data_IF_840216043073
#
_entry.id   IF_840216043073
#
_cell.length_a   1.000
_cell.length_b   1.000
_cell.length_c   1.000
_cell.angle_alpha   90.00
_cell.angle_beta   90.00
_cell.angle_gamma   90.00
#
_symmetry.space_group_name_H-M   'P 1'
#
loop_
_entity.id
_entity.type
_entity.pdbx_description
1 polymer ?
#
# COMPACT_ATOMS: atom_id res chain seq x y z
N UNK A 1 -8.75 -12.81 -1.50
CA UNK A 1 -9.59 -11.76 -2.34
C UNK A 1 -9.87 -10.74 -1.59
N UNK A 2 -10.45 -10.54 -0.58
CA UNK A 2 -10.82 -9.33 0.21
C UNK A 2 -9.66 -8.22 -0.27
N UNK A 3 -8.51 -8.37 -0.17
CA UNK A 3 -7.88 -7.01 -0.64
C UNK A 3 -7.77 -6.56 -2.13
N UNK A 4 -8.28 -7.51 -2.64
CA UNK A 4 -8.22 -7.00 -4.11
C UNK A 4 -9.54 -6.56 -4.59
N UNK A 5 -10.44 -6.63 -3.59
CA UNK A 5 -12.05 -6.30 -4.01
C UNK A 5 -11.74 -4.25 -3.65
N UNK A 6 -10.73 -4.33 -2.63
CA UNK A 6 -10.61 -3.18 -2.49
C UNK A 6 -9.55 -2.10 -3.42
N UNK A 7 -8.29 -2.72 -3.74
CA UNK A 7 -7.38 -2.41 -4.49
C UNK A 7 -7.46 -2.28 -5.97
N UNK A 8 -7.98 -3.14 -6.31
CA UNK A 8 -8.34 -3.06 -7.93
C UNK A 8 -9.19 -1.74 -8.83
N UNK A 9 -10.38 -1.21 -7.90
CA UNK A 9 -10.83 -0.05 -8.31
C UNK A 9 -10.25 1.32 -7.97
N UNK A 10 -8.97 1.30 -6.48
CA UNK A 10 -7.75 1.76 -6.48
C UNK A 10 -6.98 2.44 -7.45
N UNK A 11 -6.70 1.24 -7.85
CA UNK A 11 -5.88 1.14 -9.54
C UNK A 11 -6.19 1.71 -10.74
N UNK A 12 -7.71 1.59 -10.32
CA UNK A 12 -8.66 2.40 -11.58
C UNK A 12 -8.48 4.11 -11.57
N UNK A 13 -8.29 4.29 -10.52
CA UNK A 13 -8.66 5.95 -9.95
C UNK A 13 -7.13 6.33 -10.48
N UNK A 14 -5.98 5.72 -9.81
CA UNK A 14 -4.68 6.19 -10.22
C UNK A 14 -4.38 6.29 -11.58
N UNK A 15 -5.32 5.56 -12.21
CA UNK A 15 -4.76 5.15 -13.58
C UNK A 15 -5.45 6.51 -14.84
N UNK A 16 -6.68 7.18 -13.95
CA UNK A 16 -7.40 7.87 -14.29
C UNK A 16 -6.72 9.53 -13.82
N UNK A 17 -6.21 9.50 -12.82
CA UNK A 17 -5.39 10.76 -12.23
C UNK A 17 -4.54 11.41 -12.76
N UNK A 18 -3.35 10.45 -12.66
CA UNK A 18 -2.01 10.13 -13.27
C UNK A 18 -2.15 11.11 -14.78
N UNK A 19 -2.65 10.12 -15.46
CA UNK A 19 -2.64 10.73 -17.02
C UNK A 19 -3.22 12.62 -17.05
N UNK A 20 -4.03 12.42 -16.16
CA UNK A 20 -4.84 13.62 -16.49
C UNK A 20 -3.32 14.97 -16.00
N UNK A 21 -3.00 14.93 -14.99
CA UNK A 21 -2.41 15.99 -14.10
C UNK A 21 -0.83 15.39 -14.39
N UNK A 22 -0.32 14.27 -15.64
CA UNK A 22 0.71 14.01 -16.47
C UNK A 22 0.70 15.23 -17.65
N UNK A 23 -0.52 14.97 -17.70
CA UNK A 23 -1.01 16.08 -19.37
C UNK A 23 -0.09 15.07 -19.91
N UNK A 24 -0.67 13.75 -19.96
CA UNK A 24 0.18 12.26 -21.40
C UNK A 24 -1.58 11.16 -21.41
N UNK A 25 -1.26 10.38 -22.36
CA UNK A 25 -1.71 9.30 -22.39
C UNK A 25 -1.38 8.25 -21.54
N UNK A 26 -2.21 7.54 -20.65
CA UNK A 26 -2.00 6.65 -19.82
C UNK A 26 -0.83 5.33 -21.10
N UNK A 27 0.28 5.47 -20.28
CA UNK A 27 1.19 4.23 -20.95
C UNK A 27 0.81 2.77 -20.74
N UNK A 28 0.46 1.91 -22.02
CA UNK A 28 0.65 0.60 -21.71
C UNK A 28 -0.69 0.23 -21.26
N UNK A 29 -1.65 0.82 -21.77
CA UNK A 29 -3.17 0.80 -21.38
C UNK A 29 -3.69 -0.61 -21.35
N UNK A 30 -3.18 -1.38 -22.37
CA UNK A 30 -3.58 -2.91 -22.59
C UNK A 30 -3.01 -3.56 -21.30
N UNK A 31 -1.41 -3.41 -21.80
CA UNK A 31 -1.12 -4.22 -20.40
C UNK A 31 -1.68 -3.92 -19.38
N UNK A 32 -1.70 -2.38 -18.67
CA UNK A 32 -2.67 -1.95 -17.55
C UNK A 32 -3.99 -3.20 -17.28
N UNK A 33 -4.81 -3.36 -18.61
CA UNK A 33 -6.10 -4.12 -18.17
C UNK A 33 -5.34 -5.52 -17.97
N UNK A 34 -4.73 -6.03 -19.04
CA UNK A 34 -4.43 -8.05 -18.58
C UNK A 34 -3.72 -7.67 -16.98
N UNK A 35 -2.90 -6.91 -16.72
CA UNK A 35 -2.05 -7.09 -15.20
C UNK A 35 -3.76 -6.81 -14.47
N UNK A 36 -4.78 -6.02 -14.22
CA UNK A 36 -5.75 -6.14 -13.66
C UNK A 36 -6.61 -7.61 -13.57
N UNK A 37 -6.50 -7.98 -14.78
CA UNK A 37 -7.27 -9.43 -14.95
C UNK A 37 -6.76 -10.48 -14.69
N UNK A 38 -5.23 -10.28 -14.83
CA UNK A 38 -4.11 -11.72 -14.37
C UNK A 38 -4.06 -11.37 -12.38
N UNK A 39 -3.95 -10.37 -12.12
CA UNK A 39 -4.61 -10.17 -10.66
C UNK A 39 -5.76 -10.62 -9.99
N UNK A 40 -6.36 -10.26 -10.27
CA UNK A 40 -8.14 -10.59 -10.20
C UNK A 40 -7.92 -12.28 -10.34
N UNK A 41 -7.92 -12.69 -11.32
CA UNK A 41 -7.72 -14.33 -11.49
C UNK A 41 -6.45 -14.81 -10.18
N UNK A 42 -5.74 -14.82 -10.32
CA UNK A 42 -4.93 -15.32 -8.79
C UNK A 42 -5.14 -15.09 -7.45
N UNK A 43 -5.70 -13.86 -8.19
CA UNK A 43 -6.28 -13.82 -6.23
C UNK A 43 -7.40 -15.02 -5.34
N UNK A 44 -7.61 -15.67 -6.13
CA UNK A 44 -8.00 -16.89 -6.18
C UNK A 44 -7.10 -18.09 -6.02
N UNK A 45 -5.95 -18.01 -5.56
CA UNK A 45 -5.18 -18.87 -5.88
C UNK A 45 -4.02 -18.71 -4.90
N UNK A 46 -4.25 -17.68 -3.76
CA UNK A 46 -3.36 -17.45 -2.76
C UNK A 46 -3.52 -17.23 -1.79
N UNK A 47 -4.84 -17.43 -0.67
CA UNK A 47 -5.53 -17.20 0.44
C UNK A 47 -4.43 -18.19 0.88
N UNK A 48 -4.22 -19.37 0.63
CA UNK A 48 -3.13 -20.27 2.05
C UNK A 48 -2.26 -19.65 2.31
N UNK A 49 -1.45 -18.62 2.07
CA UNK A 49 -0.45 -17.54 2.52
C UNK A 49 -0.56 -17.34 3.86
N UNK A 50 -1.76 -17.64 3.80
CA UNK A 50 -1.93 -17.06 5.49
C UNK A 50 -1.61 -18.25 6.85
N UNK A 51 -1.62 -19.60 6.24
CA UNK A 51 -1.84 -20.61 6.63
C UNK A 51 -0.01 -21.64 6.73
N UNK A 52 0.65 -20.82 6.09
CA UNK A 52 2.28 -21.42 6.11
C UNK A 52 2.69 -22.14 7.33
N UNK A 53 2.35 -21.45 8.48
CA UNK A 53 2.53 -22.15 9.86
C UNK A 53 1.76 -23.27 11.17
N UNK A 54 0.84 -23.17 9.72
CA UNK A 54 -0.69 -24.11 10.18
C UNK A 54 0.00 -25.96 10.24
N UNK A 55 0.79 -25.95 9.36
CA UNK A 55 1.26 -27.55 9.07
C UNK A 55 0.74 -28.11 8.09
N UNK A 56 0.13 -27.03 7.14
CA UNK A 56 -0.18 -27.89 5.70
C UNK A 56 0.98 -28.05 4.63
N UNK A 57 1.49 -28.50 4.74
CA UNK A 57 2.71 -29.23 4.36
C UNK A 57 3.48 -28.44 3.56
N UNK A 58 4.74 -29.14 2.99
CA UNK A 58 5.85 -28.54 2.31
C UNK A 58 5.72 -28.29 0.30
N UNK A 59 4.73 -29.34 0.51
CA UNK A 59 3.78 -29.05 -0.95
C UNK A 59 3.17 -27.48 -1.51
N UNK A 60 2.13 -27.90 -0.15
CA UNK A 60 1.19 -26.60 -0.47
C UNK A 60 1.78 -25.72 -0.17
N UNK A 61 2.85 -25.33 1.04
CA UNK A 61 3.68 -24.14 1.19
C UNK A 61 4.12 -23.67 0.12
N UNK A 62 5.05 -24.51 -0.82
CA UNK A 62 5.82 -24.45 -2.22
C UNK A 62 4.87 -23.84 -2.90
N UNK A 63 3.61 -24.47 -3.56
CA UNK A 63 2.68 -24.09 -4.32
C UNK A 63 2.14 -22.58 -4.39
N UNK A 64 1.66 -22.24 -2.88
CA UNK A 64 0.78 -21.10 -2.59
C UNK A 64 2.21 -20.06 -2.37
N UNK A 65 3.32 -20.11 -2.19
CA UNK A 65 4.20 -19.39 -2.15
C UNK A 65 4.37 -18.91 -3.34
N UNK A 66 4.84 -19.60 -4.70
CA UNK A 66 5.16 -19.32 -5.97
C UNK A 66 3.66 -18.58 -6.64
N UNK A 67 2.79 -18.94 -6.48
CA UNK A 67 1.35 -18.17 -7.13
C UNK A 67 0.93 -16.77 -6.36
N UNK A 68 1.40 -16.64 -4.55
CA UNK A 68 1.34 -15.07 -4.51
C UNK A 68 2.60 -14.67 -4.71
N UNK A 69 3.95 -15.23 -5.00
CA UNK A 69 4.97 -14.03 -5.47
C UNK A 69 4.72 -14.11 -7.05
N UNK A 70 3.97 -14.33 -7.65
CA UNK A 70 3.24 -14.26 -9.45
C UNK A 70 2.72 -13.20 -9.59
N UNK A 71 2.07 -12.91 -8.67
CA UNK A 71 1.21 -11.81 -8.16
C UNK A 71 2.27 -10.05 -8.36
N UNK A 72 3.14 -10.31 -8.24
CA UNK A 72 4.65 -9.21 -7.97
C UNK A 72 4.53 -8.84 -9.27
N UNK A 73 4.83 -9.79 -10.07
CA UNK A 73 5.02 -9.34 -11.58
C UNK A 73 4.18 -8.60 -12.34
N UNK A 74 2.11 -8.79 -12.31
CA UNK A 74 1.73 -8.08 -13.31
C UNK A 74 1.53 -6.55 -12.18
N UNK A 75 1.74 -6.78 -10.65
CA UNK A 75 1.49 -5.18 -9.92
C UNK A 75 2.71 -4.36 -10.52
N UNK A 76 3.84 -5.30 -10.90
CA UNK A 76 4.97 -4.61 -11.04
C UNK A 76 4.66 -3.72 -12.65
N UNK A 77 4.21 -4.37 -13.45
CA UNK A 77 4.11 -3.79 -14.92
C UNK A 77 3.19 -2.54 -14.97
N UNK A 78 2.56 -2.32 -13.71
CA UNK A 78 1.49 -1.38 -13.69
C UNK A 78 2.74 -0.26 -13.15
N UNK A 79 3.41 -0.61 -12.15
CA UNK A 79 4.18 0.36 -11.22
C UNK A 79 4.93 1.21 -12.35
N UNK A 80 5.39 0.21 -13.51
CA UNK A 80 6.22 1.09 -14.35
C UNK A 80 5.17 1.71 -15.40
N UNK A 81 4.06 1.24 -15.47
CA UNK A 81 3.41 2.30 -16.81
C UNK A 81 3.14 3.43 -15.63
N UNK A 82 2.59 3.03 -14.66
CA UNK A 82 2.56 4.88 -13.73
C UNK A 82 3.40 5.87 -14.30
N UNK A 83 4.95 5.20 -13.87
CA UNK A 83 6.22 5.82 -13.91
C UNK A 83 6.52 6.18 -15.43
N UNK A 84 6.07 5.59 -16.63
CA UNK A 84 6.39 5.42 -17.77
C UNK A 84 5.27 6.88 -18.22
N UNK A 85 3.96 6.92 -17.75
CA UNK A 85 3.34 7.89 -17.93
C UNK A 85 4.07 9.12 -17.36
N UNK A 86 4.17 9.18 -16.33
CA UNK A 86 4.77 10.77 -15.75
C UNK A 86 6.27 11.16 -16.40
N UNK A 87 7.12 9.89 -16.80
CA UNK A 87 8.28 10.58 -17.83
C UNK A 87 7.73 11.37 -18.87
N UNK A 88 8.48 12.48 -18.95
CA UNK A 88 8.17 13.73 -19.78
C UNK A 88 7.26 14.40 -19.95
N UNK A 89 6.46 14.21 -18.58
CA UNK A 89 5.18 15.00 -18.60
C UNK A 89 4.93 16.05 -17.91
N UNK A 90 4.37 16.61 -18.31
CA UNK A 90 4.04 18.10 -17.38
C UNK A 90 3.50 18.41 -16.55
N UNK A 91 4.18 18.06 -15.35
CA UNK A 91 3.29 17.28 -14.16
C UNK A 91 2.61 18.49 -13.41
N UNK A 92 0.93 18.73 -12.87
CA UNK A 92 0.45 19.61 -12.05
C UNK A 92 0.35 18.79 -10.76
N UNK A 93 1.22 19.65 -9.86
CA UNK A 93 1.26 19.00 -8.29
C UNK A 93 0.13 19.72 -7.73
N UNK A 94 -1.15 18.99 -8.31
CA UNK A 94 -1.89 19.69 -7.65
C UNK A 94 -2.53 18.25 -5.84
N UNK A 95 -3.67 18.06 -4.96
CA UNK A 95 -4.20 17.84 -4.29
C UNK A 95 -4.30 16.02 -4.55
N UNK A 96 -4.88 15.86 -5.36
CA UNK A 96 -5.42 14.19 -6.03
C UNK A 96 -3.96 13.73 -6.53
N UNK A 97 -2.81 14.69 -7.32
CA UNK A 97 -1.87 14.52 -7.98
C UNK A 97 -0.40 13.93 -6.86
N UNK A 98 -0.88 14.56 -5.73
CA UNK A 98 0.41 14.41 -4.47
C UNK A 98 0.18 12.93 -4.00
N UNK A 99 -0.91 12.83 -3.66
CA UNK A 99 -1.57 11.37 -3.20
C UNK A 99 -0.95 10.09 -4.09
N UNK A 100 -1.28 10.45 -5.78
CA UNK A 100 -0.81 9.59 -6.54
C UNK A 100 0.37 9.20 -6.43
N UNK A 101 1.30 10.41 -6.35
CA UNK A 101 2.80 10.28 -6.59
C UNK A 101 3.40 9.89 -5.40
N UNK A 102 2.66 10.05 -3.94
CA UNK A 102 3.32 9.16 -3.16
C UNK A 102 2.65 7.47 -2.34
N UNK A 103 1.83 7.15 -3.53
CA UNK A 103 0.87 6.08 -3.65
C UNK A 103 2.05 4.99 -4.18
N UNK A 104 2.91 5.60 -5.54
CA UNK A 104 3.73 4.55 -5.74
C UNK A 104 5.39 4.34 -5.07
N UNK A 105 5.97 4.87 -4.25
CA UNK A 105 6.70 4.75 -3.39
C UNK A 105 6.36 3.86 -2.54
N UNK A 106 5.07 4.40 -1.76
CA UNK A 106 5.00 3.70 -0.52
C UNK A 106 4.13 2.68 -0.75
N UNK A 107 3.22 2.26 -1.87
CA UNK A 107 2.80 1.04 -2.18
C UNK A 107 3.69 -0.28 -2.78
N UNK A 108 4.90 0.43 -3.09
CA UNK A 108 6.02 -0.30 -3.81
C UNK A 108 6.60 -1.18 -2.49
N UNK A 109 7.17 0.14 -1.31
CA UNK A 109 7.70 -0.52 -0.10
C UNK A 109 6.12 -1.82 0.44
N UNK A 110 5.32 -1.74 0.47
CA UNK A 110 4.17 -2.89 0.52
C UNK A 110 4.28 -4.08 -0.34
N UNK A 111 5.00 -3.67 -1.46
CA UNK A 111 4.84 -4.80 -2.76
C UNK A 111 5.95 -5.63 -2.57
N UNK A 112 6.93 -5.54 -1.72
CA UNK A 112 8.47 -5.70 -1.72
C UNK A 112 8.36 -6.54 -0.38
N UNK A 113 7.75 -5.90 0.66
CA UNK A 113 7.43 -6.53 1.52
C UNK A 113 6.39 -7.84 1.93
N UNK A 114 5.72 -7.92 1.17
CA UNK A 114 4.75 -8.72 0.80
C UNK A 114 5.15 -10.17 -0.10
N UNK A 115 5.86 -9.91 -1.06
CA UNK A 115 6.82 -10.84 -1.59
C UNK A 115 7.83 -11.10 -0.62
N UNK A 116 8.33 -10.78 0.89
CA UNK A 116 9.13 -11.56 1.42
C UNK A 116 8.03 -12.40 2.63
N UNK A 117 6.75 -11.84 2.76
CA UNK A 117 5.56 -12.55 3.47
C UNK A 117 5.57 -14.00 2.72
N UNK A 118 5.54 -13.41 1.16
CA UNK A 118 5.05 -14.69 0.80
C UNK A 118 5.78 -15.75 0.52
N UNK A 119 7.35 -15.38 0.64
CA UNK A 119 7.77 -16.92 0.97
C UNK A 119 7.95 -17.46 2.01
N UNK A 120 7.39 -18.76 2.00
CA UNK A 120 6.86 -19.73 3.36
C UNK A 120 7.99 -19.80 4.49
N UNK A 121 9.03 -20.02 4.23
CA UNK A 121 9.81 -19.81 4.55
C UNK A 121 10.44 -18.40 5.52
N UNK A 122 10.01 -17.78 5.28
CA UNK A 122 10.58 -16.09 5.71
C UNK A 122 9.85 -15.88 6.24
N UNK A 123 8.35 -16.12 6.00
CA UNK A 123 6.82 -15.88 6.88
C UNK A 123 6.87 -16.77 8.16
N UNK A 124 7.71 -17.66 8.49
CA UNK A 124 7.95 -18.80 9.55
C UNK A 124 8.42 -17.73 10.58
N UNK A 125 9.56 -16.59 10.21
CA UNK A 125 9.48 -15.66 11.14
C UNK A 125 8.94 -14.46 11.34
N UNK A 126 7.97 -13.46 10.14
CA UNK A 126 6.89 -12.99 9.93
C UNK A 126 5.78 -12.89 10.29
N UNK A 127 5.50 -14.29 10.58
CA UNK A 127 3.97 -14.64 10.79
C UNK A 127 3.86 -14.43 12.17
N UNK A 128 2.50 -13.32 11.98
CA UNK A 128 1.82 -13.07 13.25
C UNK A 128 2.41 -11.56 13.84
N UNK A 129 3.67 -11.52 13.04
CA UNK A 129 4.15 -10.03 13.78
C UNK A 129 3.90 -8.83 13.67
N UNK A 130 4.83 -7.73 13.96
CA UNK A 130 4.54 -6.79 13.89
C UNK A 130 4.61 -5.62 12.50
N UNK A 131 5.86 -6.83 11.95
CA UNK A 131 5.92 -6.98 10.34
C UNK A 131 5.18 -6.78 9.51
N UNK A 132 4.09 -8.49 9.48
CA UNK A 132 2.88 -8.23 9.10
C UNK A 132 1.72 -7.19 9.30
N UNK A 133 1.90 -6.32 10.37
CA UNK A 133 1.14 -5.11 10.67
C UNK A 133 1.26 -3.83 9.86
N UNK A 134 2.57 -3.91 9.67
CA UNK A 134 2.97 -2.91 8.65
C UNK A 134 3.10 -2.99 7.29
N UNK A 135 3.17 -4.17 6.37
CA UNK A 135 3.40 -4.60 5.37
C UNK A 135 1.81 -4.12 4.87
N UNK A 136 0.84 -4.59 5.62
CA UNK A 136 -1.04 -4.90 4.95
C UNK A 136 -1.05 -3.19 5.50
N UNK A 137 -0.54 -2.82 6.53
CA UNK A 137 -0.91 -0.92 6.39
C UNK A 137 -0.11 -0.14 5.16
N UNK A 138 1.19 -0.41 5.08
CA UNK A 138 1.80 0.14 3.63
C UNK A 138 1.03 -0.83 1.94
N UNK A 139 -0.08 -1.46 2.23
CA UNK A 139 -0.69 -1.77 1.11
C UNK A 139 -1.98 -0.99 1.25
N UNK A 140 -2.44 -0.73 2.13
CA UNK A 140 -4.14 -0.45 2.40
C UNK A 140 -3.80 1.20 2.44
N UNK A 141 -3.61 1.36 3.31
CA UNK A 141 -3.29 3.30 3.18
C UNK A 141 -3.32 3.64 1.79
N UNK A 142 -1.44 3.67 1.48
CA UNK A 142 -1.51 4.49 0.14
C UNK A 142 -1.95 3.93 -1.15
N UNK A 143 -2.42 2.67 -1.01
CA UNK A 143 -3.18 1.76 -2.30
C UNK A 143 -4.25 2.65 -2.26
N UNK A 144 -5.30 2.06 -0.85
CA UNK A 144 -6.68 2.20 -1.24
C UNK A 144 -7.56 3.62 -0.70
N UNK A 145 -6.58 4.14 1.22
CA UNK A 145 -7.56 5.35 1.12
C UNK A 145 -6.97 6.52 0.39
N UNK A 146 -5.53 6.28 -0.06
CA UNK A 146 -4.92 7.42 -0.35
C UNK A 146 -5.60 7.70 -2.19
N UNK A 147 -6.27 6.56 -2.42
CA UNK A 147 -7.00 6.21 -3.76
C UNK A 147 -7.92 7.20 -3.70
N UNK A 148 -8.80 6.77 -2.46
CA UNK A 148 -10.33 7.64 -2.29
C UNK A 148 -10.56 8.80 -1.97
N UNK A 149 -8.97 9.12 -1.45
CA UNK A 149 -8.92 10.81 -1.46
C UNK A 149 -8.37 11.92 -2.12
N UNK A 150 -7.58 11.16 -3.18
CA UNK A 150 -7.83 11.47 -4.23
C UNK A 150 -8.37 11.53 -5.48
N UNK A 151 -9.70 10.34 -5.83
CA UNK A 151 -10.81 10.37 -6.23
C UNK A 151 -11.43 11.13 -5.49
N UNK A 152 -11.96 11.25 -4.51
CA UNK A 152 -12.84 12.84 -3.72
C UNK A 152 -12.25 13.73 -4.35
N UNK A 153 -11.04 14.06 -3.77
CA UNK A 153 -10.73 15.56 -4.31
C UNK A 153 -10.56 15.58 -5.75
N UNK A 154 -10.54 14.99 -6.72
CA UNK A 154 -10.52 15.13 -8.56
C UNK A 154 -11.99 14.99 -8.61
N UNK A 155 -12.83 14.25 -8.23
CA UNK A 155 -13.99 14.73 -8.88
C UNK A 155 -15.16 15.23 -7.81
N UNK A 156 -14.54 16.11 -6.98
CA UNK A 156 -15.38 17.07 -6.61
C UNK A 156 -16.19 18.03 -6.61
N UNK A 157 -15.55 18.43 -7.67
CA UNK A 157 -16.00 19.60 -8.63
C UNK A 157 -17.01 19.89 -9.34
N UNK A 158 -16.84 18.69 -9.83
CA UNK A 158 -17.94 17.34 -11.12
C UNK A 158 -18.83 17.15 -9.76
N UNK A 159 -18.80 16.62 -8.31
CA UNK A 159 -20.06 16.43 -7.69
C UNK A 159 -21.04 17.25 -7.05
N UNK A 160 -20.17 18.66 -6.46
CA UNK A 160 -20.20 19.71 -6.05
C UNK A 160 -20.55 21.24 -6.52
N UNK A 161 -19.84 21.23 -7.66
CA UNK A 161 -19.71 22.69 -8.74
C UNK A 161 -18.69 23.54 -7.60
N UNK A 162 -18.22 23.35 -7.12
CA UNK A 162 -17.06 24.07 -6.50
C UNK A 162 -15.19 23.20 -6.02
N UNK A 163 -14.34 23.73 -5.84
CA UNK A 163 -13.29 23.43 -6.18
C UNK A 163 -12.71 23.47 -4.28
N UNK A 164 -12.19 22.47 -3.76
CA UNK A 164 -11.88 22.22 -2.50
C UNK A 164 -10.37 23.05 -2.91
N UNK A 165 -9.92 23.66 -1.37
CA UNK A 165 -8.41 24.32 -1.15
C UNK A 165 -7.86 23.85 -1.41
N UNK A 166 -6.81 24.54 -2.54
CA UNK A 166 -5.57 23.16 -2.68
C UNK A 166 -4.39 23.69 -1.35
N UNK A 167 -4.43 24.46 -1.07
CA UNK A 167 -3.19 24.54 -0.10
C UNK A 167 -4.02 23.89 0.64
N UNK A 168 -4.66 23.60 1.98
CA UNK A 168 -5.10 22.77 2.95
C UNK A 168 -4.95 21.42 2.31
N UNK A 169 -5.33 21.14 1.27
CA UNK A 169 -5.82 19.74 0.55
C UNK A 169 -4.26 19.45 0.93
N UNK A 170 -3.17 19.97 0.17
CA UNK A 170 -1.90 19.72 -0.01
C UNK A 170 -1.34 19.24 1.23
N UNK A 171 -1.66 20.26 2.26
CA UNK A 171 -1.13 20.48 3.36
C UNK A 171 -1.48 18.79 3.89
N UNK A 172 -2.50 18.63 3.92
CA UNK A 172 -3.27 17.02 4.52
C UNK A 172 -1.91 16.05 4.26
N UNK A 173 -2.02 16.17 2.85
CA UNK A 173 -1.16 15.04 1.97
C UNK A 173 -0.23 14.76 2.80
N UNK A 174 0.86 16.03 3.30
CA UNK A 174 2.05 15.71 3.55
C UNK A 174 1.97 15.57 5.29
N UNK A 175 1.20 16.08 5.63
CA UNK A 175 0.45 15.59 7.33
C UNK A 175 0.08 14.10 7.52
N UNK A 176 -0.48 13.69 6.78
CA UNK A 176 -0.85 12.13 6.61
C UNK A 176 0.24 11.64 6.34
N UNK A 177 0.94 11.72 5.59
CA UNK A 177 2.00 10.73 4.42
C UNK A 177 3.27 10.70 5.72
N UNK A 178 3.67 11.84 6.70
CA UNK A 178 4.40 12.07 7.61
C UNK A 178 4.29 11.10 8.54
N UNK A 179 2.60 11.34 9.21
CA UNK A 179 2.20 10.12 10.37
C UNK A 179 2.27 9.08 9.85
N UNK A 180 2.14 8.53 8.63
CA UNK A 180 1.98 7.56 7.98
C UNK A 180 3.60 6.51 8.19
N UNK A 181 4.29 7.44 7.81
CA UNK A 181 5.69 6.52 7.67
C UNK A 181 6.10 6.54 9.42
N UNK A 182 5.92 7.77 10.23
CA UNK A 182 6.05 7.43 11.78
C UNK A 182 5.71 6.52 12.00
N UNK A 183 4.00 6.12 11.56
CA UNK A 183 3.48 5.21 12.29
C UNK A 183 3.79 3.43 12.05
N UNK A 184 3.76 3.65 10.71
CA UNK A 184 4.33 2.28 10.03
C UNK A 184 5.85 1.35 9.79
N UNK A 185 6.83 2.87 10.11
CA UNK A 185 8.23 2.52 9.35
C UNK A 185 8.74 1.90 10.88
N UNK A 186 8.31 1.98 11.93
CA UNK A 186 8.86 1.15 13.38
C UNK A 186 8.72 0.12 13.13
N UNK A 187 7.24 -0.42 13.15
CA UNK A 187 6.86 -1.48 13.32
C UNK A 187 7.61 -2.34 12.29
N UNK A 188 8.18 -2.17 11.11
CA UNK A 188 8.94 -3.04 10.39
C UNK A 188 10.29 -3.88 11.29
N UNK A 189 11.03 -2.71 11.97
CA UNK A 189 11.79 -2.95 12.87
C UNK A 189 11.58 -4.02 14.34
N UNK A 190 10.46 -3.43 14.93
CA UNK A 190 9.94 -4.11 16.08
C UNK A 190 9.56 -5.83 15.21
N UNK A 191 8.65 -5.77 14.26
CA UNK A 191 8.61 -7.05 14.07
C UNK A 191 9.58 -7.72 13.83
N UNK A 192 10.60 -7.30 12.84
CA UNK A 192 11.60 -8.08 12.51
C UNK A 192 12.60 -8.68 14.06
N UNK A 193 12.69 -7.86 15.07
CA UNK A 193 13.20 -7.68 16.70
C UNK A 193 12.24 -8.83 17.08
N UNK A 194 11.27 -9.21 16.49
CA UNK A 194 10.36 -10.35 17.07
C UNK A 194 8.88 -10.29 18.33
N UNK A 195 8.38 -8.51 17.59
CA UNK A 195 6.83 -8.17 18.60
C UNK A 195 6.28 -8.78 17.75
N UNK A 196 5.34 -9.65 18.67
CA UNK A 196 4.14 -10.09 18.09
C UNK A 196 3.28 -9.11 17.88
N UNK A 197 2.02 -8.93 16.72
CA UNK A 197 1.03 -8.70 16.93
C UNK A 197 0.10 -8.85 18.14
N UNK A 198 -1.05 -7.80 18.20
CA UNK A 198 -2.31 -7.85 19.48
C UNK A 198 -1.35 -8.17 20.72
N UNK A 199 -0.32 -7.59 20.97
CA UNK A 199 0.05 -7.83 22.59
C UNK A 199 -0.34 -6.51 23.22
N UNK A 200 -0.78 -6.98 24.14
CA UNK A 200 -1.39 -5.94 25.50
C UNK A 200 -0.18 -5.26 26.38
N UNK A 201 0.58 -5.88 26.54
CA UNK A 201 1.90 -5.63 27.23
C UNK A 201 3.10 -6.54 26.26
N UNK A 202 4.47 -5.55 27.00
CA UNK A 202 5.34 -6.13 26.63
C UNK A 202 6.38 -5.82 27.98
N UNK A 203 7.54 -7.04 28.34
CA UNK A 203 8.47 -5.83 29.12
C UNK A 203 9.88 -4.85 28.46
N UNK A 204 9.80 -4.31 29.60
CA UNK A 204 10.94 -3.03 29.01
C UNK A 204 12.48 -3.77 28.60
N UNK A 205 13.04 -4.62 28.83
CA UNK A 205 13.53 -5.64 28.43
C UNK A 205 13.79 -5.18 27.44
N UNK A 206 12.71 -5.95 26.61
CA UNK A 206 12.86 -5.94 25.13
C UNK A 206 13.15 -5.21 24.11
N UNK A 207 12.83 -3.34 23.99
CA UNK A 207 13.36 -2.37 23.58
C UNK A 207 12.26 -1.88 22.85
N UNK A 208 11.10 -2.51 22.69
CA UNK A 208 10.33 -1.93 21.76
C UNK A 208 9.26 -0.83 22.33
N UNK A 209 9.68 -0.31 23.74
CA UNK A 209 9.38 0.92 23.56
C UNK A 209 9.36 2.01 23.02
N UNK A 210 10.43 2.75 22.60
CA UNK A 210 10.52 3.97 21.86
C UNK A 210 10.11 3.23 20.91
N UNK A 211 10.15 2.91 19.68
CA UNK A 211 9.50 2.98 18.34
C UNK A 211 8.43 2.43 18.69
N UNK A 212 7.40 2.03 19.63
CA UNK A 212 5.91 2.29 19.59
C UNK A 212 5.81 3.50 20.17
N UNK A 213 6.13 3.94 20.76
CA UNK A 213 6.02 5.33 20.89
C UNK A 213 5.64 6.37 19.98
N UNK A 214 7.02 6.21 18.97
CA UNK A 214 7.19 6.99 17.66
C UNK A 214 5.68 6.74 16.92
N UNK A 215 5.55 4.92 16.67
CA UNK A 215 4.63 4.58 16.36
C UNK A 215 2.83 5.37 16.31
N UNK A 216 2.78 5.68 17.71
CA UNK A 216 2.05 6.00 18.43
C UNK A 216 1.66 7.35 18.36
N UNK A 217 2.88 8.46 18.06
CA UNK A 217 2.55 9.94 17.85
C UNK A 217 2.53 9.71 16.40
N UNK A 218 3.20 9.05 15.36
CA UNK A 218 2.83 9.23 13.95
C UNK A 218 1.05 8.33 13.77
N UNK A 219 0.60 7.67 14.74
CA UNK A 219 -1.16 8.05 14.60
C UNK A 219 -1.35 9.03 14.70
N UNK A 220 -1.34 9.88 15.89
CA UNK A 220 -1.58 11.02 16.07
C UNK A 220 -1.87 12.29 14.95
N UNK A 221 -0.35 12.41 14.26
CA UNK A 221 -0.50 13.15 13.53
C UNK A 221 -1.21 12.91 12.53
N UNK A 222 -1.86 11.72 11.90
CA UNK A 222 -2.14 11.01 10.96
C UNK A 222 -3.44 11.14 10.74
N UNK A 223 -4.02 11.25 12.33
CA UNK A 223 -5.64 11.43 12.56
C UNK A 223 -6.06 12.77 12.52
N UNK A 224 -4.79 13.48 13.04
CA UNK A 224 -4.99 15.39 12.65
C UNK A 224 -5.05 15.41 11.08
N UNK A 225 -4.56 14.52 10.17
CA UNK A 225 -4.69 14.79 8.38
C UNK A 225 -6.32 15.02 8.48
N UNK A 226 -7.30 14.19 8.95
CA UNK A 226 -8.64 14.35 8.75
C UNK A 226 -9.24 15.26 9.16
N UNK A 227 -8.56 16.15 10.14
CA UNK A 227 -9.73 17.45 10.99
C UNK A 227 -9.15 18.79 10.21
#
# INVERSE_FOLDING_TARGET
PEVYILILPAFGLFSEIIPVFARRNLYGYTSMVWSMIIISVFSFGVWTHHFFTMGQGALTNSVFSITTMAIAVPTGVKIFNWLFTLYKGKIEMTTPMLYSMLFIPLFTLGGVTGVMLAMSAADYQYHNSMFLVAHFHNVIIPGVVYAMLAGLTFYWPKMFGFMLNEKIGKATVWVMSIGFLLSFMPMYITGLDGQARRMYTYSESTGFSMLNMVSFVGAGIMTVSFL
#
